data_IF_670837826169
#
_entry.id   IF_670837826169
#
_cell.length_a   1.000
_cell.length_b   1.000
_cell.length_c   1.000
_cell.angle_alpha   90.00
_cell.angle_beta   90.00
_cell.angle_gamma   90.00
#
_symmetry.space_group_name_H-M   'P 1'
#
loop_
_entity.id
_entity.type
_entity.pdbx_description
1 polymer ?
#
# COMPACT_ATOMS: atom_id res chain seq x y z
N UNK A 1 8.23 64.72 86.31
CA UNK A 1 7.92 64.89 84.94
C UNK A 1 8.65 63.21 84.51
N UNK A 2 7.85 61.74 84.44
CA UNK A 2 8.17 60.85 84.58
C UNK A 2 7.63 60.86 82.98
N UNK A 3 8.75 60.13 81.81
CA UNK A 3 8.49 60.17 80.72
C UNK A 3 8.18 58.32 80.35
N UNK A 4 7.13 57.91 79.84
CA UNK A 4 6.75 56.76 79.90
C UNK A 4 7.22 56.56 78.43
N UNK A 5 8.62 55.29 78.20
CA UNK A 5 8.64 54.92 77.40
C UNK A 5 7.33 53.65 76.67
N UNK A 6 7.10 54.06 75.69
CA UNK A 6 5.98 53.33 75.09
C UNK A 6 6.53 52.08 74.16
N UNK A 7 7.47 50.77 74.68
CA UNK A 7 7.51 49.81 74.16
C UNK A 7 6.68 49.46 72.55
N UNK A 8 7.40 49.50 71.56
CA UNK A 8 6.81 48.80 70.00
C UNK A 8 6.95 46.97 70.09
N UNK A 9 5.93 46.57 70.00
CA UNK A 9 6.02 45.02 70.00
C UNK A 9 6.43 44.97 68.71
N UNK A 10 8.09 44.03 68.26
CA UNK A 10 7.67 43.48 67.16
C UNK A 10 6.77 42.40 66.73
N UNK A 11 6.10 42.65 65.77
CA UNK A 11 5.50 41.61 65.07
C UNK A 11 6.37 40.63 64.47
N UNK A 12 6.01 39.01 65.27
CA UNK A 12 7.01 38.00 64.92
C UNK A 12 6.17 37.39 63.40
N UNK A 13 6.66 37.98 62.09
CA UNK A 13 6.57 37.77 61.27
C UNK A 13 6.54 36.26 60.32
N UNK A 14 6.93 35.51 61.80
CA UNK A 14 6.93 33.67 61.47
C UNK A 14 5.51 33.37 62.12
N UNK A 15 4.90 33.92 63.27
CA UNK A 15 3.40 33.13 63.64
C UNK A 15 2.47 33.52 62.41
N UNK A 16 3.18 35.39 62.08
CA UNK A 16 1.74 36.06 60.72
C UNK A 16 2.16 34.88 60.14
N UNK A 17 2.89 34.56 59.37
CA UNK A 17 2.91 33.42 58.23
C UNK A 17 2.33 32.00 58.40
N UNK A 18 2.44 31.34 59.71
CA UNK A 18 1.57 30.70 59.99
C UNK A 18 0.31 30.40 60.34
N UNK A 19 -0.06 31.80 60.99
CA UNK A 19 -1.76 31.75 60.50
C UNK A 19 -2.48 32.27 59.54
N UNK A 20 -1.88 32.95 58.57
CA UNK A 20 -2.56 33.01 57.74
C UNK A 20 -2.11 31.59 55.92
N UNK A 21 -1.01 30.86 56.22
CA UNK A 21 -0.86 29.66 55.46
C UNK A 21 -1.45 28.14 55.75
N UNK A 22 -1.47 28.16 56.71
CA UNK A 22 -2.32 27.06 57.20
C UNK A 22 -3.95 26.73 56.75
N UNK A 23 -4.48 28.20 57.19
CA UNK A 23 -6.02 27.78 56.88
C UNK A 23 -6.09 28.01 55.42
N UNK A 24 -4.99 29.01 54.42
CA UNK A 24 -4.86 28.94 53.06
C UNK A 24 -5.34 27.21 52.55
N UNK A 25 -4.21 26.31 53.20
CA UNK A 25 -3.87 25.15 52.80
C UNK A 25 -4.64 24.13 53.26
N UNK A 26 -5.61 24.64 53.89
CA UNK A 26 -7.07 23.68 54.58
C UNK A 26 -8.38 23.81 53.63
N UNK A 27 -8.36 24.97 53.30
CA UNK A 27 -9.49 25.46 52.20
C UNK A 27 -9.16 24.69 50.99
N UNK A 28 -7.92 24.55 50.65
CA UNK A 28 -7.24 24.22 49.48
C UNK A 28 -7.42 22.73 49.12
N UNK A 29 -7.12 22.02 50.40
CA UNK A 29 -7.37 20.22 50.67
C UNK A 29 -8.92 20.88 50.34
N UNK A 30 -9.79 20.94 51.38
CA UNK A 30 -10.91 20.64 51.27
C UNK A 30 -12.15 21.01 50.04
N UNK A 31 -11.42 22.42 49.29
CA UNK A 31 -12.06 22.40 47.80
C UNK A 31 -11.65 21.32 47.30
N UNK A 32 -10.31 20.83 46.94
CA UNK A 32 -10.18 20.02 45.96
C UNK A 32 -10.66 18.17 46.41
N UNK A 33 -11.04 18.47 47.89
CA UNK A 33 -11.79 16.81 48.42
C UNK A 33 -13.24 17.02 48.21
N UNK A 34 -13.37 18.12 47.86
CA UNK A 34 -14.95 18.44 47.34
C UNK A 34 -15.38 18.03 45.86
N UNK A 35 -14.27 19.02 45.08
CA UNK A 35 -14.29 18.68 43.54
C UNK A 35 -14.30 17.09 43.51
N UNK A 36 -13.17 16.71 44.08
CA UNK A 36 -12.77 15.03 43.96
C UNK A 36 -13.77 14.19 43.82
N UNK A 37 -14.90 14.57 45.42
CA UNK A 37 -16.58 13.86 45.45
C UNK A 37 -17.25 14.76 44.83
N UNK A 38 -17.06 15.55 44.25
CA UNK A 38 -18.45 16.63 43.20
C UNK A 38 -18.65 15.92 41.73
N UNK A 39 -17.35 15.45 41.33
CA UNK A 39 -17.18 15.09 39.91
C UNK A 39 -17.72 14.17 39.59
N UNK A 40 -18.75 13.69 39.21
CA UNK A 40 -19.55 12.61 38.40
C UNK A 40 -18.25 11.52 38.26
N UNK A 41 -18.24 10.56 38.70
CA UNK A 41 -17.38 9.30 38.19
C UNK A 41 -17.99 8.53 36.84
N UNK A 42 -17.69 9.60 35.75
CA UNK A 42 -17.90 9.19 34.23
C UNK A 42 -17.42 7.17 34.21
N UNK A 43 -18.42 6.69 34.53
CA UNK A 43 -18.63 5.05 33.98
C UNK A 43 -17.35 5.08 32.59
N UNK A 44 -16.48 4.93 33.07
CA UNK A 44 -15.46 4.07 31.81
C UNK A 44 -16.42 3.31 31.38
N UNK A 45 -17.23 3.20 30.33
CA UNK A 45 -17.66 2.41 29.84
C UNK A 45 -16.20 1.79 28.81
N UNK A 46 -16.18 0.50 29.32
CA UNK A 46 -15.17 -0.39 28.61
C UNK A 46 -15.39 -0.24 27.32
N UNK A 47 -14.61 0.77 26.91
CA UNK A 47 -15.16 0.98 24.97
C UNK A 47 -14.12 -0.80 24.78
N UNK A 48 -15.33 -1.55 24.29
CA UNK A 48 -14.57 -2.58 23.93
C UNK A 48 -14.02 -2.40 22.77
N UNK A 49 -12.55 -2.59 22.85
CA UNK A 49 -11.78 -2.36 21.21
C UNK A 49 -11.92 -3.40 20.62
N UNK A 50 -13.56 -3.14 19.77
CA UNK A 50 -13.74 -4.30 18.63
C UNK A 50 -12.22 -4.44 18.12
N UNK A 51 -11.44 -5.34 18.36
CA UNK A 51 -10.84 -5.59 17.40
C UNK A 51 -10.60 -5.61 15.57
N UNK A 52 -10.60 -5.00 15.10
CA UNK A 52 -10.86 -4.61 13.34
C UNK A 52 -10.34 -6.45 12.83
N UNK A 53 -11.90 -6.65 12.98
CA UNK A 53 -11.66 -8.05 12.15
C UNK A 53 -11.05 -7.86 11.30
N UNK A 54 -9.31 -8.82 11.32
CA UNK A 54 -8.24 -8.68 10.09
C UNK A 54 -9.58 -8.76 8.91
N UNK A 55 -9.62 -7.90 7.93
CA UNK A 55 -10.20 -8.63 6.32
C UNK A 55 -9.23 -9.26 6.09
N UNK A 56 -10.24 -10.66 6.17
CA UNK A 56 -9.18 -11.50 5.14
C UNK A 56 -8.70 -11.19 3.55
N UNK A 57 -8.16 -11.50 3.05
CA UNK A 57 -7.16 -11.10 2.12
C UNK A 57 -8.39 -11.70 0.89
N UNK A 58 -8.69 -10.95 -0.25
CA UNK A 58 -9.76 -11.16 -1.27
C UNK A 58 -8.95 -10.84 -2.78
N UNK A 59 -8.99 -11.33 -3.45
CA UNK A 59 -9.39 -10.98 -5.07
C UNK A 59 -9.03 -9.75 -5.20
N UNK A 60 -10.43 -9.02 -4.84
CA UNK A 60 -10.86 -7.60 -5.18
C UNK A 60 -10.08 -6.71 -4.47
N UNK A 61 -8.99 -7.20 -3.06
CA UNK A 61 -8.41 -5.97 -2.40
C UNK A 61 -7.43 -6.34 -3.48
N UNK A 62 -6.69 -7.38 -3.65
CA UNK A 62 -5.50 -7.76 -4.25
C UNK A 62 -5.48 -6.82 -5.83
N UNK A 63 -6.73 -6.91 -6.52
CA UNK A 63 -6.71 -5.82 -7.85
C UNK A 63 -6.88 -4.20 -7.39
N UNK A 64 -7.13 -4.21 -6.01
CA UNK A 64 -7.45 -2.84 -6.16
C UNK A 64 -5.92 -1.74 -5.23
N UNK A 65 -5.41 -2.89 -4.85
CA UNK A 65 -4.51 -2.44 -3.93
C UNK A 65 -3.14 -2.26 -5.37
N UNK A 66 -3.34 -2.92 -6.45
CA UNK A 66 -1.86 -3.04 -7.57
C UNK A 66 -2.48 -1.85 -8.67
N UNK A 67 -4.04 -1.19 -8.65
CA UNK A 67 -4.15 -0.16 -9.23
C UNK A 67 -3.62 1.43 -8.24
N UNK A 68 -3.64 1.03 -6.51
CA UNK A 68 -3.16 2.55 -6.28
C UNK A 68 -1.95 3.40 -6.71
N UNK A 69 -0.31 2.12 -7.02
CA UNK A 69 0.32 3.49 -7.73
C UNK A 69 0.41 3.63 -9.28
N UNK A 70 -0.91 3.32 -9.83
CA UNK A 70 -0.39 3.49 -11.15
C UNK A 70 -0.97 5.11 -11.51
N UNK A 71 -0.17 5.48 -12.62
CA UNK A 71 0.32 6.77 -12.96
C UNK A 71 0.59 7.45 -11.79
N UNK A 72 1.06 6.89 -10.97
CA UNK A 72 2.08 7.80 -10.11
C UNK A 72 3.25 7.24 -9.59
N UNK A 73 4.15 6.31 -10.28
CA UNK A 73 4.75 5.56 -9.25
C UNK A 73 5.81 4.58 -10.78
N UNK A 74 6.82 5.40 -10.89
CA UNK A 74 8.15 5.66 -11.79
C UNK A 74 8.41 4.33 -11.46
N UNK A 75 9.22 3.11 -12.60
CA UNK A 75 10.20 2.34 -12.44
C UNK A 75 11.70 2.71 -12.16
N UNK A 76 11.66 2.35 -11.08
CA UNK A 76 13.08 2.01 -10.17
C UNK A 76 13.33 1.13 -10.22
N UNK A 77 15.09 0.51 -10.72
CA UNK A 77 15.21 -0.98 -10.93
C UNK A 77 15.56 -0.61 -9.22
N UNK A 78 15.62 -1.83 -8.80
CA UNK A 78 15.45 -2.19 -7.42
C UNK A 78 14.58 -1.71 -6.79
N UNK A 79 13.71 -1.01 -7.24
CA UNK A 79 13.05 -0.23 -6.53
C UNK A 79 11.62 -1.32 -5.57
N UNK A 80 11.74 -1.20 -4.32
CA UNK A 80 11.07 -2.22 -3.62
C UNK A 80 11.82 -3.24 -2.84
N UNK A 81 13.04 -3.29 -3.34
CA UNK A 81 14.10 -4.01 -2.89
C UNK A 81 14.94 -3.06 -1.55
N UNK A 82 15.61 -4.02 -0.89
CA UNK A 82 16.27 -3.59 0.36
C UNK A 82 17.94 -3.33 -0.14
N UNK A 83 18.77 -2.54 0.57
CA UNK A 83 19.88 -2.01 -0.32
C UNK A 83 20.61 -3.36 -0.35
N UNK A 84 20.77 -4.11 0.03
CA UNK A 84 21.51 -5.27 0.08
C UNK A 84 21.04 -6.17 -0.84
N UNK A 85 20.05 -6.05 -1.39
CA UNK A 85 19.55 -6.66 -2.84
C UNK A 85 18.94 -8.33 -2.37
N UNK A 86 18.90 -8.43 -1.18
CA UNK A 86 18.18 -9.65 -0.63
C UNK A 86 16.95 -10.11 -0.58
N UNK A 87 15.87 -8.94 -0.84
CA UNK A 87 14.59 -9.30 -0.32
C UNK A 87 13.74 -7.90 0.03
N UNK A 88 12.73 -8.16 0.37
CA UNK A 88 11.60 -6.30 0.22
C UNK A 88 12.22 -5.89 1.38
N UNK A 89 12.46 -4.28 0.86
CA UNK A 89 13.24 -3.36 1.14
C UNK A 89 11.72 -2.75 2.12
N UNK A 90 12.19 -1.51 2.57
CA UNK A 90 10.90 -0.75 4.02
C UNK A 90 9.74 -0.35 2.72
N UNK A 91 9.74 0.06 1.93
CA UNK A 91 9.30 0.77 0.79
C UNK A 91 7.85 -0.36 0.29
N UNK A 92 8.23 -1.63 0.00
CA UNK A 92 7.37 -2.67 -0.31
C UNK A 92 6.55 -3.56 1.17
N UNK A 93 7.68 -2.85 2.29
CA UNK A 93 6.70 -3.38 3.52
C UNK A 93 5.84 -2.09 4.47
N UNK A 94 5.42 -1.08 3.53
CA UNK A 94 4.86 0.07 4.21
C UNK A 94 3.22 0.08 3.76
N UNK A 95 2.33 0.27 3.96
CA UNK A 95 0.68 0.21 3.72
C UNK A 95 0.66 1.62 3.16
N UNK A 96 -0.07 1.76 2.26
CA UNK A 96 -0.15 2.66 1.23
C UNK A 96 0.96 3.36 0.26
N UNK A 97 0.43 3.94 -0.48
CA UNK A 97 1.20 4.49 -1.84
C UNK A 97 2.51 5.50 -0.74
N UNK A 98 3.31 5.23 -1.43
CA UNK A 98 4.46 6.55 -0.67
C UNK A 98 4.34 8.03 -1.21
N UNK A 99 4.31 8.96 -0.35
CA UNK A 99 4.12 10.27 -1.13
C UNK A 99 5.77 10.49 -1.61
N UNK A 100 6.62 9.58 -1.52
CA UNK A 100 8.18 10.41 -2.26
C UNK A 100 7.53 9.51 -3.86
N UNK A 101 6.86 8.73 -3.91
CA UNK A 101 6.92 8.16 -5.69
C UNK A 101 6.00 8.99 -5.97
N UNK A 102 5.17 10.02 -5.51
CA UNK A 102 4.32 10.16 -6.59
C UNK A 102 5.68 11.85 -6.61
N UNK A 103 6.09 12.25 -5.39
CA UNK A 103 6.66 13.45 -5.81
C UNK A 103 8.11 13.25 -6.86
N UNK A 104 8.71 12.27 -6.91
CA UNK A 104 9.40 11.87 -7.77
C UNK A 104 8.89 11.77 -8.85
N UNK A 105 7.63 11.33 -9.33
CA UNK A 105 6.93 11.08 -10.49
C UNK A 105 6.75 12.42 -11.20
N UNK A 106 6.27 13.69 -10.32
CA UNK A 106 5.76 15.00 -10.43
C UNK A 106 7.25 15.98 -11.20
N UNK A 107 8.32 15.16 -10.59
CA UNK A 107 9.35 15.78 -11.48
C UNK A 107 10.32 15.10 -12.41
N UNK A 108 9.33 14.12 -12.98
CA UNK A 108 9.76 13.86 -14.40
C UNK A 108 9.37 13.91 -15.34
N UNK A 109 9.63 13.92 -16.50
CA UNK A 109 9.14 14.48 -18.02
C UNK A 109 9.06 13.10 -18.57
N UNK A 110 8.74 13.57 -20.61
CA UNK A 110 8.31 12.25 -21.06
C UNK A 110 9.72 11.45 -21.56
N UNK A 111 10.85 12.55 -20.88
CA UNK A 111 12.20 11.87 -21.52
C UNK A 111 12.92 10.90 -20.59
N UNK A 112 11.76 10.29 -19.44
CA UNK A 112 12.30 9.59 -18.12
C UNK A 112 12.92 8.20 -19.07
N UNK A 113 14.57 8.46 -18.09
CA UNK A 113 15.30 7.33 -18.80
C UNK A 113 15.77 6.69 -16.91
N UNK A 114 15.20 5.74 -16.83
CA UNK A 114 15.13 4.60 -15.78
C UNK A 114 16.68 4.42 -15.35
N UNK A 115 17.59 4.17 -16.13
CA UNK A 115 19.07 4.11 -15.94
C UNK A 115 19.62 5.12 -14.78
N UNK A 116 19.66 6.34 -15.35
CA UNK A 116 19.66 7.21 -14.17
C UNK A 116 19.24 7.24 -13.02
N UNK A 117 18.35 6.45 -12.66
CA UNK A 117 17.89 6.42 -11.10
C UNK A 117 17.73 5.05 -10.81
N UNK A 118 18.32 4.16 -11.07
CA UNK A 118 19.29 2.93 -10.38
C UNK A 118 19.11 2.77 -8.77
N UNK A 119 18.44 1.66 -8.58
CA UNK A 119 18.95 1.95 -7.32
C UNK A 119 18.26 2.93 -6.13
N UNK A 120 17.44 3.97 -6.51
CA UNK A 120 17.05 4.56 -5.47
C UNK A 120 15.96 4.16 -5.21
N UNK A 121 16.05 3.61 -4.51
CA UNK A 121 14.95 2.06 -4.32
C UNK A 121 13.69 3.20 -3.66
N UNK A 122 13.83 4.16 -3.08
CA UNK A 122 12.57 5.18 -2.10
C UNK A 122 12.05 6.26 -3.27
N UNK A 123 12.30 5.86 -4.86
CA UNK A 123 11.68 6.79 -5.69
C UNK A 123 10.59 6.35 -6.76
N UNK A 124 10.55 4.51 -5.86
CA UNK A 124 9.31 3.78 -6.84
C UNK A 124 9.83 2.58 -7.00
N UNK A 125 9.07 1.73 -7.31
CA UNK A 125 9.51 -0.30 -7.97
C UNK A 125 9.60 -0.45 -8.78
N UNK A 126 10.36 -1.61 -9.01
CA UNK A 126 10.76 -2.21 -10.11
C UNK A 126 9.30 -3.18 -10.47
N UNK A 127 9.74 -4.01 -10.61
CA UNK A 127 8.38 -5.61 -11.30
C UNK A 127 8.05 -5.86 -10.47
N UNK A 128 9.19 -6.84 -9.63
CA UNK A 128 9.20 -7.62 -8.25
C UNK A 128 8.47 -6.97 -7.27
N UNK A 129 9.39 -5.66 -6.92
CA UNK A 129 9.09 -5.04 -6.13
C UNK A 129 7.31 -4.25 -6.19
N UNK A 130 7.07 -4.12 -7.05
CA UNK A 130 5.22 -3.87 -7.52
C UNK A 130 4.45 -5.26 -6.80
N UNK A 131 5.18 -6.09 -7.46
CA UNK A 131 4.30 -7.39 -6.93
C UNK A 131 4.26 -7.71 -5.35
N UNK A 132 5.64 -7.89 -4.85
CA UNK A 132 5.87 -7.39 -3.90
C UNK A 132 4.84 -6.68 -3.10
N UNK A 133 5.05 -5.32 -3.13
CA UNK A 133 4.35 -4.19 -2.00
C UNK A 133 2.63 -4.67 -2.61
N UNK A 134 2.33 -5.08 -3.65
CA UNK A 134 0.87 -5.38 -3.70
C UNK A 134 0.51 -6.18 -2.90
N UNK A 135 1.02 -6.81 -2.86
CA UNK A 135 0.62 -8.40 -1.96
C UNK A 135 0.96 -7.89 -0.95
N UNK A 136 1.81 -7.56 -0.32
CA UNK A 136 1.93 -6.94 1.36
C UNK A 136 1.01 -6.28 1.96
N UNK A 137 0.28 -5.04 0.73
CA UNK A 137 -0.88 -4.26 1.11
C UNK A 137 -1.88 -5.41 1.22
N UNK A 138 -2.06 -6.46 0.71
CA UNK A 138 -3.47 -7.11 0.29
C UNK A 138 -3.27 -8.28 1.62
N UNK A 139 -1.89 -8.62 2.33
CA UNK A 139 -1.82 -9.86 3.48
C UNK A 139 -2.16 -9.38 4.66
N UNK A 140 -1.18 -7.81 4.59
CA UNK A 140 -0.53 -7.03 5.68
C UNK A 140 -1.51 -5.97 6.34
N UNK A 141 -1.55 -5.69 7.72
CA UNK A 141 -2.51 -4.74 7.94
C UNK A 141 -1.43 -3.67 9.11
N UNK A 142 -0.26 -3.83 9.04
CA UNK A 142 1.03 -3.05 9.36
C UNK A 142 2.43 -3.39 8.98
N UNK A 143 2.97 -2.10 8.89
CA UNK A 143 4.03 -1.75 8.28
C UNK A 143 5.15 -2.85 9.23
N UNK A 144 6.28 -3.19 8.28
CA UNK A 144 7.26 -3.58 8.72
C UNK A 144 7.33 -5.00 8.77
N UNK A 145 6.62 -5.76 9.01
CA UNK A 145 6.46 -7.22 8.50
C UNK A 145 7.20 -8.04 7.07
N UNK A 146 7.18 -9.06 7.45
CA UNK A 146 7.83 -9.89 6.53
C UNK A 146 7.28 -9.51 4.92
N UNK A 147 8.47 -9.15 3.95
CA UNK A 147 7.64 -8.39 2.79
C UNK A 147 7.69 -10.25 1.95
N UNK A 148 7.33 -9.53 0.77
CA UNK A 148 6.97 -10.40 -0.65
C UNK A 148 7.59 -10.48 -1.86
N UNK A 149 8.84 -10.23 -1.88
CA UNK A 149 9.62 -9.81 -2.95
C UNK A 149 10.65 -10.48 -3.15
N UNK A 150 11.07 -11.12 -4.12
CA UNK A 150 12.02 -11.43 -4.59
C UNK A 150 12.13 -11.75 -6.09
N UNK A 151 13.60 -12.24 -6.73
CA UNK A 151 13.52 -12.08 -7.82
C UNK A 151 12.26 -12.59 -9.12
N UNK A 152 11.94 -11.98 -9.88
CA UNK A 152 10.99 -12.48 -10.80
C UNK A 152 10.83 -13.47 -10.92
N UNK A 153 11.26 -13.89 -11.42
CA UNK A 153 10.92 -15.72 -11.86
C UNK A 153 10.48 -16.83 -10.50
N UNK A 154 11.29 -16.08 -9.21
CA UNK A 154 11.60 -17.18 -8.16
C UNK A 154 9.79 -16.47 -7.32
N UNK A 155 8.73 -15.68 -8.01
CA UNK A 155 7.92 -15.36 -7.59
C UNK A 155 6.66 -16.73 -7.22
N UNK A 156 6.82 -17.09 -8.33
CA UNK A 156 5.70 -18.17 -8.49
C UNK A 156 6.16 -19.64 -7.75
N UNK A 157 7.37 -19.67 -7.28
CA UNK A 157 7.65 -21.11 -6.80
C UNK A 157 7.66 -20.39 -5.21
N UNK A 158 8.42 -19.25 -4.80
CA UNK A 158 8.25 -18.99 -3.56
C UNK A 158 6.94 -18.76 -3.08
N UNK A 159 5.78 -17.92 -3.37
CA UNK A 159 4.57 -18.29 -3.10
C UNK A 159 3.78 -19.66 -3.01
N UNK A 160 4.42 -20.93 -3.85
CA UNK A 160 3.16 -21.92 -4.00
C UNK A 160 4.23 -22.27 -2.53
N UNK A 161 5.18 -21.92 -2.39
CA UNK A 161 5.95 -22.83 -1.40
C UNK A 161 5.04 -22.46 0.14
N UNK A 162 4.83 -21.29 0.29
CA UNK A 162 4.15 -20.57 1.62
C UNK A 162 2.75 -21.29 1.05
N UNK A 163 2.36 -21.63 -0.07
CA UNK A 163 1.45 -22.28 0.45
C UNK A 163 -0.21 -21.56 -0.18
N UNK A 164 0.23 -20.41 -0.73
CA UNK A 164 -0.55 -19.48 -1.29
C UNK A 164 -1.31 -19.69 -2.58
N UNK A 165 -0.89 -20.77 -3.53
CA UNK A 165 -1.34 -20.77 -4.62
C UNK A 165 -1.02 -22.76 -5.06
N UNK A 166 -1.08 -22.31 -6.76
CA UNK A 166 -0.67 -23.21 -7.56
C UNK A 166 0.49 -22.87 -8.68
N UNK A 167 1.92 -22.88 -9.44
CA UNK A 167 2.15 -22.80 -10.76
C UNK A 167 1.70 -23.68 -11.71
N UNK A 168 1.47 -22.99 -12.59
CA UNK A 168 1.19 -23.74 -14.06
C UNK A 168 2.82 -23.22 -14.89
N UNK A 169 3.69 -24.12 -15.45
CA UNK A 169 4.35 -23.74 -16.68
C UNK A 169 4.03 -22.88 -17.89
N UNK A 170 4.95 -22.29 -18.41
CA UNK A 170 4.23 -21.16 -19.37
C UNK A 170 4.14 -21.50 -20.63
N UNK A 171 4.04 -23.28 -20.93
CA UNK A 171 4.20 -24.24 -21.95
C UNK A 171 2.66 -24.80 -21.84
N UNK A 172 1.77 -24.48 -20.42
CA UNK A 172 0.48 -25.14 -20.24
C UNK A 172 -0.40 -24.56 -19.50
N UNK A 173 -0.20 -23.21 -19.80
CA UNK A 173 -0.99 -21.73 -19.50
C UNK A 173 -2.17 -21.76 -20.72
N UNK A 174 -3.27 -22.38 -20.00
CA UNK A 174 -4.92 -22.19 -21.08
C UNK A 174 -5.08 -20.86 -21.09
N UNK A 175 -5.60 -20.12 -19.64
CA UNK A 175 -6.83 -19.28 -19.40
C UNK A 175 -5.83 -18.33 -18.31
N UNK A 176 -6.26 -17.04 -18.72
CA UNK A 176 -5.83 -15.60 -17.54
C UNK A 176 -6.88 -15.25 -16.67
N UNK A 177 -6.64 -15.50 -15.23
CA UNK A 177 -7.93 -15.19 -14.33
C UNK A 177 -7.59 -13.94 -13.60
N UNK A 178 -8.47 -12.57 -13.57
CA UNK A 178 -8.25 -11.69 -12.40
C UNK A 178 -7.65 -12.08 -11.12
N UNK A 179 -6.06 -11.52 -10.94
CA UNK A 179 -5.35 -11.66 -9.87
C UNK A 179 -3.83 -12.70 -10.40
N UNK A 180 -4.34 -13.18 -11.34
CA UNK A 180 -3.08 -14.36 -11.38
C UNK A 180 -1.77 -13.38 -11.60
N UNK A 181 -0.42 -14.11 -11.31
CA UNK A 181 1.04 -13.13 -10.98
C UNK A 181 1.73 -14.28 -12.50
N UNK A 182 1.91 -13.48 -13.60
CA UNK A 182 2.49 -14.23 -14.78
C UNK A 182 3.88 -13.59 -14.14
N UNK A 183 5.43 -14.43 -14.35
CA UNK A 183 6.71 -14.22 -13.79
C UNK A 183 7.32 -15.11 -14.92
N UNK A 184 8.64 -14.70 -15.11
CA UNK A 184 9.90 -15.44 -15.57
C UNK A 184 11.52 -15.01 -14.81
N UNK A 185 12.30 -15.23 -15.77
CA UNK A 185 13.14 -14.24 -14.37
C UNK A 185 13.29 -13.05 -15.53
N UNK A 186 13.30 -12.37 -15.99
CA UNK A 186 13.22 -11.00 -16.82
C UNK A 186 11.83 -10.27 -16.23
N UNK A 187 11.00 -10.59 -16.38
CA UNK A 187 9.51 -9.82 -15.75
C UNK A 187 8.78 -10.26 -14.80
N UNK A 188 7.90 -9.86 -13.86
CA UNK A 188 6.49 -10.09 -13.39
C UNK A 188 5.42 -8.78 -13.76
N UNK A 189 3.90 -9.62 -13.78
CA UNK A 189 2.86 -8.67 -14.20
C UNK A 189 1.79 -9.44 -13.39
N UNK A 190 0.56 -8.75 -12.94
CA UNK A 190 -0.62 -9.10 -12.65
C UNK A 190 -1.44 -9.21 -13.98
N UNK A 191 -2.20 -9.91 -13.91
CA UNK A 191 -3.76 -10.43 -14.81
C UNK A 191 -5.43 -9.36 -14.28
N UNK A 192 -5.63 -8.84 -14.86
CA UNK A 192 -6.60 -7.96 -14.93
C UNK A 192 -7.73 -8.58 -15.57
N UNK A 193 -7.32 -9.09 -16.38
CA UNK A 193 -8.35 -10.19 -17.16
C UNK A 193 -8.14 -10.33 -18.85
N UNK A 194 -8.76 -11.47 -19.27
CA UNK A 194 -8.51 -11.82 -20.67
C UNK A 194 -9.56 -11.54 -21.41
N UNK A 195 -9.77 -11.18 -22.74
CA UNK A 195 -10.41 -10.35 -23.34
C UNK A 195 -10.82 -11.92 -24.72
N UNK A 196 -11.81 -11.52 -25.11
CA UNK A 196 -12.36 -13.20 -26.31
C UNK A 196 -11.43 -13.18 -27.64
N UNK A 197 -10.44 -12.68 -27.88
CA UNK A 197 -9.62 -12.03 -28.80
C UNK A 197 -8.11 -13.02 -28.27
N UNK A 198 -8.05 -13.50 -27.09
CA UNK A 198 -7.24 -14.11 -26.20
C UNK A 198 -5.99 -12.83 -25.52
N UNK A 199 -6.04 -11.69 -26.10
CA UNK A 199 -5.62 -10.65 -25.26
C UNK A 199 -5.93 -10.74 -23.74
N UNK A 200 -4.85 -10.27 -23.19
CA UNK A 200 -4.69 -10.01 -21.78
C UNK A 200 -4.41 -8.61 -21.43
N UNK A 201 -5.67 -7.96 -20.81
CA UNK A 201 -5.73 -6.67 -20.16
C UNK A 201 -4.96 -6.76 -18.09
N UNK A 202 -3.44 -6.08 -18.40
CA UNK A 202 -2.85 -6.55 -16.76
C UNK A 202 -2.09 -4.90 -16.49
N UNK A 203 -1.58 -5.38 -15.18
CA UNK A 203 -0.91 -4.51 -14.53
C UNK A 203 0.18 -4.34 -14.31
N UNK A 204 1.60 -4.23 -14.46
CA UNK A 204 3.06 -4.13 -14.07
C UNK A 204 3.63 -2.93 -13.66
N UNK A 205 4.98 -3.14 -13.51
CA UNK A 205 5.87 -1.98 -13.32
C UNK A 205 7.31 -2.09 -14.12
N UNK A 206 7.09 -1.46 -15.22
CA UNK A 206 7.96 -1.91 -16.00
C UNK A 206 8.80 -0.19 -16.78
N UNK A 207 9.72 -0.03 -17.14
CA UNK A 207 9.40 1.61 -17.93
C UNK A 207 9.04 2.36 -18.55
N UNK A 208 7.86 3.17 -18.52
CA UNK A 208 8.73 3.90 -17.50
C UNK A 208 8.08 3.91 -16.28
N UNK A 209 7.07 3.22 -15.75
CA UNK A 209 6.72 2.88 -14.53
C UNK A 209 5.37 2.11 -14.56
N UNK A 210 4.73 2.21 -13.46
CA UNK A 210 3.56 1.36 -12.91
C UNK A 210 2.17 1.64 -13.56
N UNK A 211 2.13 0.90 -14.86
CA UNK A 211 1.02 1.20 -15.52
C UNK A 211 -0.34 -0.16 -16.02
N UNK A 212 -1.35 0.15 -16.53
CA UNK A 212 -2.17 -0.48 -17.35
C UNK A 212 -1.51 -0.70 -18.44
N UNK A 213 -1.62 -2.07 -18.92
CA UNK A 213 -0.58 -2.17 -20.43
C UNK A 213 -1.69 -3.48 -20.89
N UNK A 214 -1.89 -3.92 -22.06
CA UNK A 214 -2.56 -4.82 -22.96
C UNK A 214 -1.82 -5.70 -23.79
N UNK A 215 -1.80 -6.74 -23.90
CA UNK A 215 -0.88 -7.42 -24.77
C UNK A 215 -1.52 -7.55 -26.20
N UNK A 216 -0.86 -8.08 -27.29
CA UNK A 216 -1.27 -8.46 -28.37
C UNK A 216 -2.52 -9.41 -28.39
N UNK A 217 -3.54 -9.70 -29.38
CA UNK A 217 -4.13 -10.85 -29.02
C UNK A 217 -3.41 -12.13 -30.09
N UNK A 218 -3.90 -13.50 -29.58
CA UNK A 218 -3.18 -14.79 -29.51
C UNK A 218 -2.83 -14.62 -30.88
N UNK A 219 -3.38 -14.16 -32.09
CA UNK A 219 -2.66 -14.19 -33.35
C UNK A 219 -2.14 -12.83 -33.92
N UNK A 220 -1.23 -11.84 -32.88
CA UNK A 220 -0.28 -11.12 -32.98
C UNK A 220 -0.75 -9.72 -32.84
N UNK A 221 -1.96 -9.11 -33.24
CA UNK A 221 -2.47 -8.08 -33.47
C UNK A 221 -2.48 -7.48 -32.24
N UNK A 222 -1.58 -6.25 -32.63
CA UNK A 222 -0.82 -5.22 -31.37
C UNK A 222 -2.05 -4.75 -31.22
N UNK A 223 -3.21 -4.02 -32.06
CA UNK A 223 -4.29 -3.51 -31.82
C UNK A 223 -5.49 -4.38 -31.16
N UNK A 224 -5.04 -5.20 -30.20
CA UNK A 224 -5.83 -6.30 -29.55
C UNK A 224 -7.47 -5.18 -28.62
N UNK A 225 -8.29 -5.81 -28.20
CA UNK A 225 -9.24 -5.46 -27.27
C UNK A 225 -8.00 -4.81 -26.01
N UNK A 226 -7.21 -5.32 -25.53
CA UNK A 226 -6.55 -5.62 -24.09
C UNK A 226 -5.72 -3.74 -23.99
N UNK A 227 -5.22 -4.25 -25.33
CA UNK A 227 -4.26 -2.85 -25.54
C UNK A 227 -4.97 -1.68 -26.11
N UNK A 228 -6.68 -1.76 -26.52
CA UNK A 228 -7.18 -0.74 -26.70
C UNK A 228 -8.55 -0.30 -25.10
N UNK A 229 -8.46 -1.19 -24.20
CA UNK A 229 -8.97 -1.25 -23.04
C UNK A 229 -7.78 -0.32 -22.46
N UNK A 230 -6.80 -0.80 -21.84
CA UNK A 230 -5.67 -0.30 -21.36
C UNK A 230 -5.28 1.00 -22.12
N UNK A 231 -5.47 1.29 -23.21
CA UNK A 231 -5.12 2.76 -23.81
C UNK A 231 -6.46 3.53 -23.34
N UNK A 232 -7.47 3.47 -23.01
CA UNK A 232 -8.96 4.59 -22.94
C UNK A 232 -8.89 4.18 -21.33
N UNK A 233 -8.60 3.07 -20.65
CA UNK A 233 -8.76 3.49 -19.15
C UNK A 233 -7.40 4.38 -18.88
N UNK A 234 -6.33 4.38 -19.28
CA UNK A 234 -4.93 5.28 -19.22
C UNK A 234 -5.33 6.70 -19.30
N UNK A 235 -6.14 6.72 -20.65
CA UNK A 235 -6.09 8.43 -21.11
C UNK A 235 -7.32 8.79 -19.63
N UNK A 236 -8.64 7.73 -19.58
CA UNK A 236 -9.60 8.42 -19.19
C UNK A 236 -9.33 8.17 -17.42
N UNK A 237 -8.60 7.80 -16.79
CA UNK A 237 -8.51 7.80 -14.94
C UNK A 237 -6.87 7.88 -14.99
N UNK A 238 -6.21 8.19 -15.81
CA UNK A 238 -4.20 8.47 -15.46
C UNK A 238 -4.25 9.54 -16.51
N UNK A 239 -5.12 11.12 -17.38
CA UNK A 239 -4.34 11.43 -18.18
C UNK A 239 -3.16 12.53 -18.25
N UNK A 240 -2.94 12.58 -16.87
CA UNK A 240 -1.41 13.34 -16.91
C UNK A 240 -0.16 12.80 -16.86
N UNK A 241 -0.23 11.12 -16.69
CA UNK A 241 0.40 9.89 -16.88
C UNK A 241 0.04 9.87 -18.18
N UNK A 242 -0.64 9.51 -18.77
CA UNK A 242 -0.98 9.24 -20.23
C UNK A 242 -0.83 9.64 -21.35
N UNK A 243 -0.34 11.38 -20.75
CA UNK A 243 -0.05 12.52 -21.89
C UNK A 243 2.03 12.98 -21.84
N UNK A 244 2.27 12.00 -20.96
CA UNK A 244 3.56 11.81 -20.90
C UNK A 244 4.07 10.41 -21.59
N UNK A 245 2.91 9.62 -21.19
CA UNK A 245 3.75 8.30 -21.67
C UNK A 245 2.57 7.09 -21.87
N UNK A 246 2.11 7.37 -22.99
CA UNK A 246 1.29 7.15 -23.76
C UNK A 246 1.14 5.48 -24.57
N UNK A 247 2.27 4.93 -23.99
CA UNK A 247 2.52 3.50 -24.24
C UNK A 247 1.72 2.72 -23.61
N UNK A 248 0.83 1.80 -23.99
CA UNK A 248 0.30 0.74 -22.83
C UNK A 248 0.29 -1.08 -23.47
N UNK A 249 1.52 -0.94 -24.68
CA UNK A 249 1.23 -2.27 -25.09
C UNK A 249 2.47 -2.61 -24.70
N UNK A 250 2.33 -4.30 -24.35
CA UNK A 250 3.10 -5.44 -23.46
C UNK A 250 3.48 -6.06 -24.98
N UNK A 251 4.69 -6.73 -24.88
CA UNK A 251 5.46 -7.47 -25.95
C UNK A 251 4.43 -9.06 -25.79
N UNK A 252 4.43 -9.84 -26.69
CA UNK A 252 3.93 -10.82 -27.35
C UNK A 252 3.92 -11.69 -26.45
N UNK A 253 5.41 -12.04 -26.02
CA UNK A 253 6.02 -12.96 -25.36
C UNK A 253 5.17 -12.92 -23.98
N UNK A 254 4.81 -12.13 -23.31
CA UNK A 254 3.82 -12.10 -22.37
C UNK A 254 2.40 -13.08 -22.24
N UNK A 255 1.96 -13.62 -23.44
CA UNK A 255 0.89 -14.47 -23.87
C UNK A 255 2.02 -16.11 -23.68
N UNK A 256 3.42 -16.03 -23.40
CA UNK A 256 4.31 -17.60 -24.07
C UNK A 256 5.13 -17.90 -23.58
N UNK A 257 5.82 -17.05 -22.44
CA UNK A 257 7.09 -17.36 -21.89
C UNK A 257 6.65 -16.98 -20.21
N UNK A 258 5.73 -16.98 -20.20
CA UNK A 258 5.75 -16.44 -18.49
C UNK A 258 4.95 -17.85 -17.86
N UNK A 259 5.35 -18.47 -16.91
CA UNK A 259 5.03 -19.18 -15.84
C UNK A 259 3.41 -18.64 -15.08
N UNK A 260 2.50 -18.97 -14.57
CA UNK A 260 1.49 -18.58 -14.23
C UNK A 260 1.22 -18.98 -12.78
N UNK A 261 1.40 -18.11 -12.01
CA UNK A 261 1.07 -18.62 -10.28
C UNK A 261 -0.69 -17.99 -10.09
N UNK A 262 -1.52 -19.11 -9.63
CA UNK A 262 -2.77 -18.91 -9.27
C UNK A 262 -3.06 -19.25 -7.90
N UNK A 263 -4.03 -18.08 -7.29
CA UNK A 263 -3.76 -18.04 -5.59
C UNK A 263 -5.22 -19.14 -5.51
N UNK A 264 -4.96 -19.89 -4.53
CA UNK A 264 -5.70 -20.79 -3.72
C UNK A 264 -7.05 -19.57 -3.06
N UNK A 265 -8.00 -20.43 -2.87
CA UNK A 265 -9.01 -19.56 -2.08
C UNK A 265 -9.08 -20.00 -0.30
N UNK A 266 -7.82 -20.27 -0.23
CA UNK A 266 -7.70 -20.91 1.46
C UNK A 266 -6.54 -19.20 1.75
N UNK A 267 -5.59 -18.79 0.91
CA UNK A 267 -5.38 -17.39 1.31
C UNK A 267 -5.74 -16.07 0.62
N UNK A 268 -6.56 -16.52 -0.38
CA UNK A 268 -7.06 -15.30 -1.28
C UNK A 268 -8.50 -15.53 -1.53
N UNK A 269 -9.42 -14.75 -0.89
CA UNK A 269 -10.60 -15.17 -0.71
C UNK A 269 -11.70 -14.38 -1.98
N UNK A 270 -12.27 -15.36 -2.74
CA UNK A 270 -12.88 -14.86 -3.76
C UNK A 270 -14.83 -14.74 -3.98
N UNK A 271 -15.16 -14.21 -3.04
CA UNK A 271 -16.87 -14.44 -2.96
C UNK A 271 -17.66 -13.80 -3.58
N UNK A 272 -16.95 -12.78 -4.21
CA UNK A 272 -17.51 -12.19 -5.17
C UNK A 272 -17.56 -12.96 -6.85
N UNK A 273 -16.37 -14.02 -6.70
CA UNK A 273 -16.26 -14.61 -7.88
C UNK A 273 -15.64 -13.68 -8.89
N UNK A 274 -14.68 -12.93 -8.28
CA UNK A 274 -13.94 -12.23 -9.47
C UNK A 274 -13.23 -12.83 -10.13
N UNK A 275 -12.99 -13.79 -10.00
CA UNK A 275 -11.82 -14.97 -11.16
C UNK A 275 -12.72 -15.54 -12.30
N UNK A 276 -13.82 -15.42 -12.48
CA UNK A 276 -15.13 -15.75 -13.05
C UNK A 276 -15.40 -14.88 -14.45
N UNK A 277 -14.85 -13.17 -13.48
CA UNK A 277 -15.67 -11.87 -14.17
C UNK A 277 -14.53 -11.91 -15.87
N UNK A 278 -15.36 -11.88 -16.75
CA UNK A 278 -14.38 -11.14 -18.08
C UNK A 278 -13.73 -10.10 -18.18
N UNK A 279 -12.80 -9.63 -18.69
CA UNK A 279 -11.85 -8.07 -18.46
C UNK A 279 -12.85 -6.99 -18.70
N UNK A 280 -13.93 -7.38 -19.49
CA UNK A 280 -14.85 -5.84 -19.49
C UNK A 280 -15.98 -5.79 -17.94
N UNK A 281 -16.01 -6.60 -17.26
CA UNK A 281 -16.42 -7.02 -16.30
C UNK A 281 -15.59 -6.62 -15.11
N UNK A 282 -14.40 -6.61 -14.99
CA UNK A 282 -13.36 -6.37 -14.46
C UNK A 282 -13.29 -4.81 -14.45
N UNK A 283 -13.33 -4.20 -15.89
CA UNK A 283 -13.40 -3.31 -15.95
C UNK A 283 -14.22 -2.09 -15.55
N UNK A 284 -15.61 -2.48 -15.42
CA UNK A 284 -16.36 -1.88 -14.98
C UNK A 284 -16.24 -1.92 -13.33
N UNK A 285 -16.27 -3.05 -12.85
CA UNK A 285 -15.96 -3.14 -11.42
C UNK A 285 -14.88 -2.65 -11.01
N UNK A 286 -13.60 -1.92 -11.44
CA UNK A 286 -12.38 -1.15 -10.43
C UNK A 286 -12.60 0.28 -11.20
N UNK A 287 -13.51 0.41 -12.39
CA UNK A 287 -13.41 1.86 -12.88
C UNK A 287 -14.56 2.65 -13.10
N UNK A 288 -15.91 2.25 -12.72
CA UNK A 288 -17.04 2.48 -12.81
C UNK A 288 -17.83 2.50 -11.22
#
# INVERSE_FOLDING_TARGET
MTWLKKEKRKINYFHLLIVILVPVLIIGILCYGVHVVLTPKEEVKEVKVVKKKKNEPTIEALLKHSLEPVGSTMYIWGGGWNKADTGAGKEARTISVSKQWKTFYQSQDENYDYTQYEYQIHNGLDCSGFIGWTVYNTMETKNNQSGYVTESGNIPSLYQEKGFGTVTSSTDVKDYKPGDIMANDEHVYMVLGQYSDGSVLLIHSSPPGVRIAGTPSKDGNVNSKAVIAAKEIMAKEYPEWYAKYPDCTADYSFLTSYDQFRWNSKTMKDAKKIQKLSARQIVHLLFD
#
